data_IF_856073641647
#
_entry.id   IF_856073641647
#
_cell.length_a   1.000
_cell.length_b   1.000
_cell.length_c   1.000
_cell.angle_alpha   90.00
_cell.angle_beta   90.00
_cell.angle_gamma   90.00
#
_symmetry.space_group_name_H-M   'P 1'
#
loop_
_entity.id
_entity.type
_entity.pdbx_description
1 polymer ?
#
# COMPACT_ATOMS: atom_id res chain seq x y z
N UNK A 1 -0.18 20.85 68.84
CA UNK A 1 0.60 19.70 68.33
C UNK A 1 0.09 18.45 67.48
N UNK A 2 -1.35 18.51 66.87
CA UNK A 2 -2.12 17.94 65.84
C UNK A 2 -1.66 18.13 64.56
N UNK A 3 -1.16 19.81 63.93
CA UNK A 3 -0.76 19.82 62.84
C UNK A 3 0.60 19.68 62.20
N UNK A 4 1.45 19.41 63.23
CA UNK A 4 2.92 19.10 63.14
C UNK A 4 2.98 17.40 62.61
N UNK A 5 1.64 16.31 63.53
CA UNK A 5 1.37 15.43 62.89
C UNK A 5 0.92 15.33 61.53
N UNK A 6 0.00 15.43 60.95
CA UNK A 6 -0.82 16.16 59.62
C UNK A 6 -0.08 16.26 59.10
N UNK A 7 1.33 17.14 58.85
CA UNK A 7 2.40 17.39 58.19
C UNK A 7 3.48 16.26 57.85
N UNK A 8 3.40 15.59 58.92
CA UNK A 8 4.69 14.73 58.72
C UNK A 8 3.80 13.43 58.00
N UNK A 9 2.46 12.93 58.38
CA UNK A 9 1.89 12.25 57.33
C UNK A 9 1.84 12.82 56.37
N UNK A 10 1.47 13.52 55.70
CA UNK A 10 1.60 14.22 54.51
C UNK A 10 3.25 14.21 53.65
N UNK A 11 3.91 14.05 53.91
CA UNK A 11 5.78 13.90 53.83
C UNK A 11 5.50 12.46 53.07
N UNK A 12 4.94 11.56 54.43
CA UNK A 12 5.30 10.31 54.19
C UNK A 12 4.38 9.69 53.48
N UNK A 13 3.56 10.23 53.24
CA UNK A 13 2.53 9.68 52.11
C UNK A 13 3.09 9.83 50.40
N UNK A 14 3.69 11.32 49.89
CA UNK A 14 4.63 11.60 49.14
C UNK A 14 5.85 10.92 48.88
N UNK A 15 6.41 10.44 50.20
CA UNK A 15 7.77 9.70 49.53
C UNK A 15 7.33 8.01 49.60
N UNK A 16 5.76 7.81 49.51
CA UNK A 16 5.57 6.16 49.12
C UNK A 16 5.07 6.44 47.57
N UNK A 17 5.09 7.67 46.45
CA UNK A 17 5.16 7.31 45.32
C UNK A 17 6.16 6.28 44.92
N UNK A 18 6.14 5.21 44.49
CA UNK A 18 6.70 4.38 43.77
C UNK A 18 6.79 4.55 42.73
N UNK A 19 7.61 4.39 42.64
CA UNK A 19 8.27 4.95 40.87
C UNK A 19 7.36 3.78 39.57
N UNK A 20 6.20 4.65 39.45
CA UNK A 20 5.48 3.64 38.00
C UNK A 20 6.46 3.23 37.04
N UNK A 21 6.90 1.94 37.69
CA UNK A 21 7.42 1.26 36.63
C UNK A 21 6.27 0.78 35.25
N UNK A 22 5.99 2.11 34.78
CA UNK A 22 5.47 1.34 33.19
C UNK A 22 6.71 0.59 32.61
N UNK A 23 5.97 -0.77 32.73
CA UNK A 23 7.06 -1.82 32.04
C UNK A 23 6.53 -1.45 30.71
N UNK A 24 7.27 -0.78 29.96
CA UNK A 24 7.06 -0.87 28.49
C UNK A 24 7.18 -2.44 27.75
N UNK A 25 6.21 -2.90 27.95
CA UNK A 25 6.22 -4.32 27.00
C UNK A 25 6.93 -3.82 25.60
N UNK A 26 8.14 -3.86 25.15
CA UNK A 26 8.68 -4.44 24.61
C UNK A 26 8.38 -3.35 22.98
N UNK A 27 8.85 -2.28 23.80
CA UNK A 27 9.42 -1.21 22.20
C UNK A 27 10.79 -1.46 21.78
N UNK A 28 11.34 -2.79 22.06
CA UNK A 28 12.56 -3.38 21.53
C UNK A 28 12.68 -3.88 20.56
N UNK A 29 11.25 -3.99 19.47
CA UNK A 29 11.01 -3.96 18.54
C UNK A 29 11.08 -2.94 17.25
N UNK A 30 10.76 -1.78 17.76
CA UNK A 30 10.68 -1.02 16.81
C UNK A 30 12.00 0.39 17.66
N UNK A 31 13.26 0.10 16.96
CA UNK A 31 14.11 0.90 16.86
C UNK A 31 14.26 2.28 16.70
N UNK A 32 14.38 3.37 17.32
CA UNK A 32 13.45 4.43 16.97
C UNK A 32 14.43 5.30 16.08
N UNK A 33 15.34 4.75 15.78
CA UNK A 33 16.62 5.12 14.51
C UNK A 33 15.58 4.79 13.30
N UNK A 34 14.76 3.69 12.98
CA UNK A 34 14.67 3.13 12.06
C UNK A 34 13.12 3.81 11.54
N UNK A 35 12.23 3.31 12.94
CA UNK A 35 11.17 4.28 12.72
C UNK A 35 11.20 6.08 12.68
N UNK A 36 12.28 7.07 12.79
CA UNK A 36 12.79 8.30 12.30
C UNK A 36 13.56 8.21 10.78
N UNK A 37 13.85 7.18 10.29
CA UNK A 37 14.29 7.25 8.85
C UNK A 37 13.39 6.77 8.00
N UNK A 38 12.22 5.68 8.55
CA UNK A 38 10.89 5.66 7.63
C UNK A 38 9.46 7.19 7.38
N UNK A 39 9.82 7.75 8.85
CA UNK A 39 9.04 9.24 8.72
C UNK A 39 9.76 10.00 7.97
N UNK A 40 10.92 10.62 7.70
CA UNK A 40 12.34 11.09 6.80
C UNK A 40 11.57 10.52 5.57
N UNK A 41 11.71 9.16 5.01
CA UNK A 41 11.29 8.51 3.87
C UNK A 41 9.89 8.82 3.38
N UNK A 42 8.96 9.34 4.64
CA UNK A 42 7.33 9.45 3.96
C UNK A 42 7.69 10.98 3.64
N UNK A 43 8.10 12.04 4.75
CA UNK A 43 8.51 13.41 4.49
C UNK A 43 9.30 13.75 3.08
N UNK A 44 9.76 12.95 2.69
CA UNK A 44 10.78 13.17 1.16
C UNK A 44 9.57 12.28 0.24
N UNK A 45 8.79 11.52 0.30
CA UNK A 45 7.83 11.13 -0.96
C UNK A 45 6.87 12.41 -0.61
N UNK A 46 6.14 13.32 0.49
CA UNK A 46 5.45 14.09 0.12
C UNK A 46 6.41 15.23 -0.75
N UNK A 47 7.54 15.56 -0.52
CA UNK A 47 8.37 16.92 -0.50
C UNK A 47 8.83 16.26 -2.71
N UNK A 48 8.01 14.91 -3.12
CA UNK A 48 8.16 14.12 -4.55
C UNK A 48 9.73 14.18 -4.87
N UNK A 49 10.72 14.11 -3.34
CA UNK A 49 12.04 13.45 -3.33
C UNK A 49 12.17 12.06 -3.41
N UNK A 50 11.75 11.39 -4.59
CA UNK A 50 11.78 9.89 -4.46
C UNK A 50 13.05 8.93 -4.82
N UNK A 51 14.01 9.60 -4.97
CA UNK A 51 15.39 8.98 -4.47
C UNK A 51 15.81 9.15 -3.04
N UNK A 52 15.19 10.58 -2.57
CA UNK A 52 16.12 10.22 -1.00
C UNK A 52 14.85 9.55 -0.19
N UNK A 53 13.50 9.26 -0.66
CA UNK A 53 12.38 8.19 0.47
C UNK A 53 12.98 7.22 -0.16
N UNK A 54 12.95 6.62 -1.21
CA UNK A 54 13.71 5.81 -1.53
C UNK A 54 15.20 4.84 -0.11
N UNK A 55 16.19 5.72 -0.45
CA UNK A 55 17.11 6.00 0.74
C UNK A 55 16.93 5.52 2.04
N UNK A 56 15.94 6.17 2.62
CA UNK A 56 15.63 6.44 4.03
C UNK A 56 14.58 4.96 3.50
N UNK A 57 13.72 4.36 2.84
CA UNK A 57 13.21 3.52 3.13
C UNK A 57 14.22 1.98 2.85
N UNK A 58 14.98 1.98 1.85
CA UNK A 58 16.06 1.32 2.09
C UNK A 58 16.75 1.21 3.38
N UNK A 59 17.05 1.86 3.87
CA UNK A 59 18.38 1.97 5.37
C UNK A 59 17.06 1.58 6.67
N UNK A 60 15.33 1.64 6.31
CA UNK A 60 14.86 1.23 7.46
C UNK A 60 13.65 -0.53 7.05
N UNK A 61 14.45 -1.05 6.12
CA UNK A 61 14.01 -2.29 5.67
C UNK A 61 13.59 -3.21 6.63
N UNK A 62 14.19 -3.20 7.83
CA UNK A 62 13.77 -4.25 8.98
C UNK A 62 12.45 -3.81 9.34
N UNK A 63 11.99 -2.86 9.19
CA UNK A 63 10.18 -2.46 9.13
C UNK A 63 9.52 -3.31 8.44
N UNK A 64 9.65 -3.90 7.41
CA UNK A 64 9.07 -4.60 6.52
C UNK A 64 8.22 -5.94 7.05
N UNK A 65 8.48 -6.46 8.19
CA UNK A 65 8.14 -7.59 8.99
C UNK A 65 7.83 -6.99 10.43
N UNK A 66 7.73 -5.99 10.94
CA UNK A 66 7.18 -4.96 11.95
C UNK A 66 6.15 -4.22 11.85
N UNK A 67 5.87 -3.58 10.64
CA UNK A 67 5.04 -2.46 10.70
C UNK A 67 4.63 -2.50 9.37
N UNK A 68 3.01 -2.59 9.66
CA UNK A 68 2.43 -2.81 8.49
C UNK A 68 2.52 -1.83 6.88
N UNK A 69 2.01 -0.53 7.48
CA UNK A 69 1.94 0.51 6.76
C UNK A 69 3.47 0.91 5.83
N UNK A 70 4.15 0.14 6.19
CA UNK A 70 5.61 0.02 5.32
C UNK A 70 6.20 -0.02 4.07
N UNK A 71 5.50 -1.63 3.82
CA UNK A 71 5.37 -2.27 2.72
C UNK A 71 4.81 -1.35 1.55
N UNK A 72 3.59 -0.78 1.98
CA UNK A 72 3.08 0.21 1.20
C UNK A 72 4.19 1.34 0.58
N UNK A 73 4.48 1.98 1.61
CA UNK A 73 5.40 3.10 1.09
C UNK A 73 6.38 2.99 0.44
N UNK A 74 7.07 1.49 0.62
CA UNK A 74 8.21 1.12 0.07
C UNK A 74 7.74 0.75 -1.37
N UNK A 75 6.85 0.05 -1.53
CA UNK A 75 6.55 -0.19 -2.54
C UNK A 75 6.26 1.35 -3.81
N UNK A 76 5.38 1.96 -3.17
CA UNK A 76 5.34 3.22 -3.99
C UNK A 76 6.70 4.02 -4.13
N UNK A 77 7.80 3.90 -3.62
CA UNK A 77 8.70 4.65 -3.59
C UNK A 77 9.53 3.79 -4.67
N UNK A 78 9.41 2.42 -4.59
CA UNK A 78 10.35 1.74 -5.82
C UNK A 78 9.61 2.14 -7.14
N UNK A 79 8.41 2.12 -6.90
CA UNK A 79 7.76 2.40 -8.48
C UNK A 79 8.20 3.67 -9.25
N UNK A 80 7.81 4.70 -8.16
CA UNK A 80 8.27 6.16 -8.34
C UNK A 80 9.41 6.05 -8.74
N UNK A 81 10.92 5.33 -8.39
CA UNK A 81 12.03 4.94 -8.86
C UNK A 81 12.15 4.11 -10.20
N UNK A 82 11.13 4.03 -10.58
CA UNK A 82 11.35 3.05 -12.56
C UNK A 82 11.50 1.52 -11.57
N UNK A 83 11.73 1.03 -10.01
CA UNK A 83 12.26 0.13 -10.15
C UNK A 83 10.89 -1.15 -10.29
N UNK A 84 10.33 -1.58 -10.95
CA UNK A 84 9.01 -2.25 -11.06
C UNK A 84 9.19 -3.65 -10.63
N UNK A 85 10.08 -4.16 -11.12
CA UNK A 85 10.44 -5.27 -11.04
C UNK A 85 10.86 -6.10 -9.53
N UNK A 86 11.47 -4.78 -9.37
CA UNK A 86 11.68 -5.48 -7.81
C UNK A 86 10.74 -4.59 -7.06
N UNK A 87 9.78 -3.82 -7.04
CA UNK A 87 8.51 -4.14 -6.55
C UNK A 87 7.57 -5.03 -6.47
N UNK A 88 7.49 -5.44 -7.70
CA UNK A 88 6.56 -6.87 -8.09
C UNK A 88 7.05 -7.99 -7.29
N UNK A 89 8.48 -8.13 -7.57
CA UNK A 89 9.15 -9.73 -6.69
C UNK A 89 8.89 -9.35 -4.96
N UNK A 90 9.16 -8.12 -4.61
CA UNK A 90 8.67 -7.58 -3.02
C UNK A 90 7.16 -8.13 -2.75
N UNK A 91 6.40 -8.24 -3.35
CA UNK A 91 5.40 -8.77 -3.31
C UNK A 91 5.07 -9.87 -3.60
N UNK A 92 5.69 -10.43 -4.67
CA UNK A 92 5.09 -12.01 -4.40
C UNK A 92 5.76 -12.27 -3.10
N UNK A 93 7.01 -11.98 -3.20
CA UNK A 93 7.84 -13.17 -1.88
C UNK A 93 6.88 -12.51 -0.62
N UNK A 94 5.71 -11.55 -0.64
CA UNK A 94 5.12 -11.47 0.91
C UNK A 94 3.30 -12.35 0.66
N UNK A 95 3.25 -11.80 -0.01
CA UNK A 95 1.73 -12.19 -0.82
C UNK A 95 0.99 -12.96 0.28
N UNK A 96 2.01 -13.91 0.83
CA UNK A 96 0.95 -14.92 2.43
C UNK A 96 1.03 -14.36 2.96
N UNK A 97 1.07 -12.71 3.56
CA UNK A 97 1.26 -11.87 4.46
C UNK A 97 0.18 -11.11 4.84
N UNK A 98 -0.52 -10.90 5.77
CA UNK A 98 -1.82 -9.56 5.73
C UNK A 98 -0.93 -8.35 5.01
N UNK A 99 -0.16 -7.89 5.36
CA UNK A 99 0.62 -6.70 4.74
C UNK A 99 0.79 -6.19 3.55
N UNK A 100 0.97 -7.59 2.49
CA UNK A 100 0.66 -7.32 1.08
C UNK A 100 -0.33 -7.30 0.50
N UNK A 101 -1.76 -6.80 1.49
CA UNK A 101 -3.13 -7.22 0.70
C UNK A 101 -3.50 -5.93 0.25
N UNK A 102 -2.96 -4.86 -0.50
CA UNK A 102 -3.53 -3.46 -0.98
C UNK A 102 -3.73 -3.59 -2.38
N UNK A 103 -4.95 -2.51 -2.56
CA UNK A 103 -4.73 -2.29 -3.76
C UNK A 103 -3.92 -2.15 -5.02
N UNK A 104 -2.86 -1.31 -4.43
CA UNK A 104 -2.08 -0.72 -5.16
C UNK A 104 -1.11 -2.11 -5.34
N UNK A 105 -0.68 -3.20 -4.35
CA UNK A 105 -0.09 -4.28 -4.94
C UNK A 105 -0.85 -5.36 -5.92
N UNK A 106 -2.02 -5.33 -5.86
CA UNK A 106 -2.45 -6.31 -6.55
C UNK A 106 -2.75 -5.39 -8.55
N UNK A 107 -2.96 -3.99 -8.08
CA UNK A 107 -2.92 -3.57 -9.23
C UNK A 107 -1.25 -3.54 -9.97
N UNK A 108 -0.26 -3.76 -9.69
CA UNK A 108 0.93 -4.05 -9.81
C UNK A 108 0.88 -5.51 -10.63
N UNK A 109 0.94 -6.15 -9.83
CA UNK A 109 0.40 -7.60 -10.25
C UNK A 109 -0.59 -8.06 -11.30
N UNK A 110 -1.46 -7.28 -11.42
CA UNK A 110 -2.66 -7.62 -13.06
C UNK A 110 -1.14 -6.81 -13.86
N UNK A 111 -0.38 -5.92 -13.87
CA UNK A 111 -0.27 -4.91 -15.00
C UNK A 111 1.60 -5.67 -15.19
N UNK A 112 1.68 -6.17 -14.45
CA UNK A 112 3.06 -7.07 -14.56
C UNK A 112 2.01 -8.86 -15.15
N UNK A 113 1.15 -8.84 -14.67
CA UNK A 113 0.68 -10.29 -15.37
C UNK A 113 0.44 -9.72 -17.09
N UNK A 114 -0.18 -8.50 -17.21
CA UNK A 114 -0.53 -8.34 -18.49
C UNK A 114 0.59 -8.43 -19.78
N UNK A 115 1.74 -7.28 -19.55
CA UNK A 115 2.99 -7.15 -19.91
C UNK A 115 3.70 -8.80 -20.16
N UNK A 116 3.61 -9.82 -19.46
CA UNK A 116 4.17 -10.96 -19.34
C UNK A 116 3.15 -12.07 -20.51
N UNK A 117 1.92 -11.46 -20.93
CA UNK A 117 0.97 -12.07 -21.39
C UNK A 117 0.17 -13.24 -21.05
N UNK A 118 0.47 -12.72 -19.28
CA UNK A 118 -0.11 -14.00 -18.50
C UNK A 118 -1.51 -13.63 -17.83
N UNK A 119 -2.42 -13.81 -19.22
CA UNK A 119 -3.89 -12.99 -18.94
C UNK A 119 -4.98 -13.85 -18.13
N UNK A 120 -4.69 -15.01 -17.87
CA UNK A 120 -5.15 -16.26 -16.88
C UNK A 120 -4.73 -15.28 -15.43
N UNK A 121 -3.66 -15.26 -15.45
CA UNK A 121 -3.26 -14.92 -13.97
C UNK A 121 -3.63 -13.09 -13.46
N UNK A 122 -3.38 -12.40 -14.51
CA UNK A 122 -4.05 -11.08 -14.49
C UNK A 122 -5.16 -10.57 -14.40
N UNK A 123 -6.50 -11.83 -14.73
CA UNK A 123 -7.73 -12.25 -13.89
C UNK A 123 -7.87 -12.81 -13.03
N UNK A 124 -7.20 -13.87 -12.63
CA UNK A 124 -6.90 -14.45 -11.02
C UNK A 124 -6.71 -12.52 -9.86
N UNK A 125 -5.61 -12.02 -10.50
CA UNK A 125 -5.69 -10.90 -9.37
C UNK A 125 -6.23 -9.97 -9.72
N UNK A 126 -7.01 -10.07 -10.56
CA UNK A 126 -8.27 -8.45 -11.16
C UNK A 126 -9.60 -9.23 -9.94
N UNK A 127 -9.38 -10.43 -9.63
CA UNK A 127 -11.00 -11.05 -9.24
C UNK A 127 -10.43 -10.95 -7.50
N UNK A 128 -9.40 -11.31 -7.01
CA UNK A 128 -8.72 -10.63 -5.70
C UNK A 128 -8.90 -9.52 -4.97
N UNK A 129 -8.66 -8.38 -6.64
CA UNK A 129 -9.08 -6.73 -5.82
C UNK A 129 -10.38 -6.76 -5.86
N UNK A 130 -11.50 -6.83 -5.89
CA UNK A 130 -12.90 -6.57 -5.85
C UNK A 130 -13.28 -6.21 -4.43
N UNK A 131 -12.27 -6.86 -3.38
CA UNK A 131 -12.35 -6.77 -1.93
C UNK A 131 -12.36 -5.40 -1.82
N UNK A 132 -11.14 -4.71 -2.30
CA UNK A 132 -10.82 -3.25 -2.03
C UNK A 132 -11.43 -2.02 -2.97
N UNK A 133 -12.32 -2.31 -3.52
CA UNK A 133 -13.05 -1.39 -4.52
C UNK A 133 -14.63 -1.15 -3.97
N UNK A 134 -15.27 -1.68 -2.89
CA UNK A 134 -16.42 -1.09 -2.65
C UNK A 134 -17.46 -0.46 -2.35
N UNK A 135 -16.36 0.90 -1.71
CA UNK A 135 -16.72 2.08 -1.54
C UNK A 135 -15.86 3.49 -2.19
N UNK A 136 -14.37 2.56 -3.40
CA UNK A 136 -14.12 3.56 -3.86
C UNK A 136 -14.35 3.63 -5.21
N UNK A 137 -14.89 4.83 -5.78
CA UNK A 137 -15.29 5.17 -6.97
C UNK A 137 -14.04 5.28 -8.27
N UNK A 138 -12.92 5.64 -7.71
CA UNK A 138 -11.95 5.77 -8.40
C UNK A 138 -11.38 4.50 -8.71
N UNK A 139 -11.22 3.69 -7.77
CA UNK A 139 -10.87 2.50 -7.41
C UNK A 139 -11.70 1.60 -8.61
N UNK A 140 -12.84 1.38 -8.71
CA UNK A 140 -13.78 0.99 -9.19
C UNK A 140 -13.77 1.14 -10.68
N UNK A 141 -13.04 2.34 -11.35
CA UNK A 141 -13.45 2.82 -12.43
C UNK A 141 -12.19 2.12 -12.87
N UNK A 142 -11.02 2.11 -12.33
CA UNK A 142 -9.38 1.62 -12.95
C UNK A 142 -9.83 -0.04 -13.02
N UNK A 143 -10.41 -0.71 -12.05
CA UNK A 143 -10.96 -2.45 -11.96
C UNK A 143 -11.51 -2.50 -12.97
N UNK A 144 -12.50 -1.82 -13.61
CA UNK A 144 -13.26 -2.40 -14.60
C UNK A 144 -12.76 -1.76 -15.76
N UNK A 145 -12.01 -1.02 -16.22
CA UNK A 145 -10.99 -0.66 -17.14
C UNK A 145 -9.80 -1.89 -17.20
N UNK A 146 -9.57 -2.29 -16.32
CA UNK A 146 -8.07 -3.64 -16.17
C UNK A 146 -9.38 -4.58 -17.30
N UNK A 147 -10.81 -5.36 -16.16
CA UNK A 147 -11.00 -6.29 -16.28
C UNK A 147 -11.70 -6.46 -18.33
N UNK A 148 -11.95 -5.29 -18.86
CA UNK A 148 -12.40 -4.37 -19.95
C UNK A 148 -11.15 -5.38 -20.84
N UNK A 149 -9.78 -4.40 -20.53
CA UNK A 149 -8.63 -4.89 -20.99
C UNK A 149 -8.43 -6.07 -21.49
N UNK A 150 -8.25 -7.09 -20.33
CA UNK A 150 -8.76 -8.43 -20.40
C UNK A 150 -8.75 -9.07 -20.76
N UNK A 151 -10.57 -8.74 -20.88
CA UNK A 151 -11.16 -9.06 -21.69
C UNK A 151 -10.96 -9.42 -23.34
N UNK A 152 -11.06 -7.47 -23.58
CA UNK A 152 -10.29 -7.88 -25.04
C UNK A 152 -9.20 -8.52 -25.74
N UNK A 153 -8.08 -8.51 -24.70
CA UNK A 153 -6.94 -8.93 -25.40
C UNK A 153 -7.21 -10.54 -25.34
N UNK A 154 -7.91 -10.94 -24.55
CA UNK A 154 -7.84 -13.02 -24.56
C UNK A 154 -9.22 -12.80 -25.44
N UNK A 155 -10.21 -12.80 -25.71
CA UNK A 155 -11.51 -12.91 -26.23
C UNK A 155 -11.29 -12.25 -27.78
N UNK A 156 -10.31 -11.37 -28.48
CA UNK A 156 -10.32 -10.51 -29.79
C UNK A 156 -11.46 -9.78 -29.23
N UNK A 157 -12.29 -9.70 -28.72
CA UNK A 157 -13.98 -8.37 -29.02
C UNK A 157 -13.96 -7.58 -27.62
N UNK A 158 -15.30 -6.67 -27.90
CA UNK A 158 -15.16 -5.69 -26.94
C UNK A 158 -16.08 -6.15 -25.88
N UNK A 159 -16.08 -6.13 -24.47
CA UNK A 159 -16.82 -6.68 -23.58
C UNK A 159 -18.50 -5.81 -23.75
N UNK A 160 -19.64 -6.87 -23.72
CA UNK A 160 -20.72 -5.77 -23.89
C UNK A 160 -21.54 -5.37 -22.77
N UNK A 161 -20.88 -6.58 -21.43
CA UNK A 161 -21.72 -5.94 -19.92
C UNK A 161 -20.42 -4.91 -19.50
N UNK A 162 -20.53 -3.57 -19.04
CA UNK A 162 -19.83 -2.90 -18.65
C UNK A 162 -20.14 -1.97 -17.75
N UNK A 163 -19.60 -1.57 -16.93
CA UNK A 163 -19.66 0.06 -15.97
C UNK A 163 -20.15 0.84 -16.78
N UNK A 164 -20.47 1.92 -16.52
CA UNK A 164 -20.28 3.02 -17.32
C UNK A 164 -19.57 4.37 -16.45
N UNK A 165 -18.19 4.71 -16.53
CA UNK A 165 -17.58 5.22 -15.87
C UNK A 165 -17.34 7.11 -16.46
N UNK A 166 -18.42 7.62 -17.41
CA UNK A 166 -18.48 8.63 -18.35
C UNK A 166 -17.45 8.72 -19.33
N UNK A 167 -16.34 10.15 -18.96
CA UNK A 167 -15.67 9.84 -20.05
C UNK A 167 -14.12 8.89 -20.02
N UNK A 168 -14.29 8.61 -19.21
CA UNK A 168 -13.36 7.47 -18.49
C UNK A 168 -12.80 5.95 -19.58
N UNK A 169 -14.44 5.91 -19.77
CA UNK A 169 -15.07 4.12 -20.52
C UNK A 169 -15.42 4.26 -21.44
N UNK A 170 -15.70 6.03 -22.09
CA UNK A 170 -15.33 6.06 -23.60
C UNK A 170 -13.75 6.25 -23.63
N UNK A 171 -13.15 6.57 -23.30
CA UNK A 171 -11.64 6.48 -23.80
C UNK A 171 -11.09 5.33 -23.60
N UNK A 172 -11.42 4.24 -22.90
CA UNK A 172 -10.73 3.01 -22.20
C UNK A 172 -11.53 1.95 -23.62
N UNK A 173 -12.76 2.39 -23.91
CA UNK A 173 -13.04 2.03 -25.43
C UNK A 173 -12.72 1.97 -26.61
N UNK A 174 -12.19 3.17 -26.60
CA UNK A 174 -11.31 3.75 -27.90
C UNK A 174 -10.62 3.19 -28.29
N UNK A 175 -9.44 3.11 -26.83
CA UNK A 175 -8.29 2.37 -27.45
C UNK A 175 -8.36 0.93 -26.90
N UNK A 176 -10.02 -0.24 -26.87
CA UNK A 176 -9.87 -1.35 -27.22
C UNK A 176 -10.16 -1.16 -28.91
N UNK A 177 -10.97 -0.39 -29.37
CA UNK A 177 -11.61 -0.34 -30.55
C UNK A 177 -10.12 -0.08 -31.35
N UNK A 178 -9.03 0.69 -31.19
CA UNK A 178 -7.98 0.73 -31.85
C UNK A 178 -7.03 -0.55 -31.58
N UNK A 179 -6.53 -1.21 -30.59
CA UNK A 179 -6.11 -2.59 -30.31
C UNK A 179 -6.70 -3.34 -31.55
N UNK A 180 -8.46 -3.88 -31.98
CA UNK A 180 -8.95 -4.70 -32.57
C UNK A 180 -8.95 -4.09 -33.80
N UNK A 181 -7.98 -3.12 -34.37
CA UNK A 181 -8.24 -2.37 -35.84
C UNK A 181 -9.67 -2.17 -36.30
N UNK A 182 -10.37 -1.69 -35.12
CA UNK A 182 -11.63 -1.15 -35.71
C UNK A 182 -11.71 -0.07 -36.13
N UNK A 183 -12.22 0.54 -37.70
CA UNK A 183 -11.53 2.20 -38.39
C UNK A 183 -13.01 2.73 -37.90
N UNK A 184 -14.00 2.26 -37.14
CA UNK A 184 -15.13 3.49 -37.02
C UNK A 184 -14.84 4.28 -36.04
N UNK A 185 -13.93 4.36 -35.06
CA UNK A 185 -13.08 5.73 -34.20
C UNK A 185 -13.42 7.16 -34.95
#
# INVERSE_FOLDING_TARGET
MVIKKIKFILITLLLYQTPLHSKSNSFDDFDSKNLSKYFSGIVALENKNNSLALDYFNSSKILLSKHDPYLEKYINSLVLENKITKAVNLIKNKKDKENSNFFDAYLLLILDSIKKNDLNKAQEYLIATNKFVENDRFNSAILESLKQYIYVFKEKKILNEKKNFGKLSIISETFQRCFLGDKKT
#
